data_IF_649929088162
#
_entry.id   IF_649929088162
#
_cell.length_a   1.000
_cell.length_b   1.000
_cell.length_c   1.000
_cell.angle_alpha   90.00
_cell.angle_beta   90.00
_cell.angle_gamma   90.00
#
_symmetry.space_group_name_H-M   'P 1'
#
loop_
_entity.id
_entity.type
_entity.pdbx_description
1 polymer ?
#
# COMPACT_ATOMS: atom_id res chain seq x y z
N UNK A 1 -46.43 4.42 23.17
CA UNK A 1 -46.09 5.15 22.31
C UNK A 1 -44.76 6.37 22.97
N UNK A 2 -43.63 5.32 22.71
CA UNK A 2 -42.55 6.75 22.74
C UNK A 2 -41.69 7.25 21.45
N UNK A 3 -41.65 8.44 21.18
CA UNK A 3 -41.24 8.76 20.22
C UNK A 3 -39.24 8.34 20.40
N UNK A 4 -39.06 7.26 19.21
CA UNK A 4 -37.82 7.09 19.33
C UNK A 4 -36.82 8.79 18.69
N UNK A 5 -36.32 9.32 19.47
CA UNK A 5 -35.60 10.46 18.94
C UNK A 5 -34.53 9.76 17.99
N UNK A 6 -34.49 10.42 16.67
CA UNK A 6 -33.17 10.13 15.74
C UNK A 6 -32.46 11.25 16.50
N UNK A 7 -30.91 10.43 16.82
CA UNK A 7 -30.06 11.12 17.28
C UNK A 7 -29.04 11.71 15.69
N UNK A 8 -29.54 12.75 15.37
CA UNK A 8 -28.31 13.54 14.01
C UNK A 8 -27.39 13.72 15.13
N UNK A 9 -26.90 13.08 15.11
CA UNK A 9 -24.71 12.53 15.44
C UNK A 9 -24.60 13.64 14.05
N UNK A 10 -23.70 14.54 14.87
CA UNK A 10 -22.74 14.80 13.56
C UNK A 10 -21.60 13.79 13.39
N UNK A 11 -21.68 13.04 12.91
CA UNK A 11 -21.38 11.59 12.18
C UNK A 11 -19.69 12.05 11.80
N UNK A 12 -18.71 11.56 12.98
CA UNK A 12 -17.02 11.98 12.30
C UNK A 12 -17.50 10.41 11.55
N UNK A 13 -17.29 9.83 9.71
CA UNK A 13 -17.17 8.74 9.71
C UNK A 13 -15.64 7.95 10.44
N UNK A 14 -15.51 6.46 10.76
CA UNK A 14 -14.49 6.11 11.19
C UNK A 14 -13.48 5.95 10.16
N UNK A 15 -12.90 6.80 10.32
CA UNK A 15 -11.53 6.72 8.89
C UNK A 15 -10.76 5.37 9.00
N UNK A 16 -10.70 4.93 10.37
CA UNK A 16 -10.33 3.05 10.23
C UNK A 16 -10.92 1.86 10.75
N UNK A 17 -12.15 2.59 9.88
CA UNK A 17 -13.25 1.06 9.81
C UNK A 17 -12.86 -0.11 9.07
N UNK A 18 -12.75 -0.75 8.85
CA UNK A 18 -12.77 -2.61 8.27
C UNK A 18 -13.74 -3.24 8.33
N UNK A 19 -14.80 -2.53 8.65
CA UNK A 19 -16.63 -3.05 7.90
C UNK A 19 -17.48 -2.14 7.35
N UNK A 20 -16.37 -1.25 6.12
CA UNK A 20 -17.20 -0.31 5.46
C UNK A 20 -18.21 -0.82 4.32
N UNK A 21 -19.49 0.15 3.97
CA UNK A 21 -20.77 -0.34 3.38
C UNK A 21 -19.97 0.13 1.92
N UNK A 22 -19.92 -0.57 0.61
CA UNK A 22 -19.33 0.00 0.00
C UNK A 22 -20.01 -0.42 -2.08
N UNK A 23 -20.37 0.15 -2.81
CA UNK A 23 -20.99 -0.48 -4.09
C UNK A 23 -20.31 -1.40 -4.25
N UNK A 24 -21.15 -2.56 -4.98
CA UNK A 24 -20.51 -3.70 -5.64
C UNK A 24 -20.20 -3.19 -6.80
N UNK A 25 -19.20 -3.79 -7.64
CA UNK A 25 -18.71 -3.43 -8.68
C UNK A 25 -19.25 -3.94 -9.84
N UNK A 26 -19.21 -3.53 -10.89
CA UNK A 26 -20.18 -4.08 -12.14
C UNK A 26 -19.86 -4.85 -12.67
N UNK A 27 -18.23 -5.36 -12.93
CA UNK A 27 -17.54 -6.40 -13.00
C UNK A 27 -17.67 -7.66 -12.34
N UNK A 28 -16.97 -8.91 -12.38
CA UNK A 28 -16.93 -9.55 -11.41
C UNK A 28 -15.35 -9.91 -11.41
N UNK A 29 -14.65 -9.66 -9.83
CA UNK A 29 -13.62 -9.45 -9.80
C UNK A 29 -12.54 -10.27 -8.76
N UNK A 30 -14.02 -11.03 -8.40
CA UNK A 30 -13.72 -12.80 -7.09
C UNK A 30 -14.07 -13.56 -7.88
N UNK A 31 -13.71 -14.80 -7.80
CA UNK A 31 -12.73 -15.20 -7.17
C UNK A 31 -11.70 -15.30 -7.62
N UNK A 32 -11.93 -15.08 -9.29
CA UNK A 32 -10.46 -14.10 -9.86
C UNK A 32 -10.93 -12.92 -11.16
N UNK A 33 -9.77 -12.40 -11.30
CA UNK A 33 -10.33 -11.35 -12.38
C UNK A 33 -9.92 -11.95 -13.58
N UNK A 34 -8.72 -12.48 -13.46
CA UNK A 34 -7.77 -13.49 -14.63
C UNK A 34 -7.94 -14.81 -13.92
N UNK A 35 -7.88 -15.52 -15.08
CA UNK A 35 -7.62 -16.86 -15.22
C UNK A 35 -5.81 -17.03 -14.54
N UNK A 36 -4.94 -16.29 -14.84
CA UNK A 36 -3.67 -16.46 -14.25
C UNK A 36 -3.31 -15.55 -12.84
N UNK A 37 -4.43 -15.10 -11.57
CA UNK A 37 -3.97 -14.44 -10.78
C UNK A 37 -4.28 -16.02 -9.63
N UNK A 38 -3.63 -15.12 -8.91
CA UNK A 38 -3.55 -16.27 -7.39
C UNK A 38 -5.01 -16.73 -6.77
N UNK A 39 -5.27 -17.67 -6.34
CA UNK A 39 -6.66 -17.39 -5.66
C UNK A 39 -6.72 -16.76 -4.38
N UNK A 40 -7.45 -15.99 -4.05
CA UNK A 40 -8.08 -15.40 -2.75
C UNK A 40 -8.19 -16.82 -1.85
N UNK A 41 -7.58 -16.22 -0.46
CA UNK A 41 -8.01 -16.79 0.74
C UNK A 41 -8.81 -16.47 1.78
N UNK A 42 -8.77 -15.19 1.44
CA UNK A 42 -9.53 -14.06 2.34
C UNK A 42 -11.01 -14.28 1.55
N UNK A 43 -12.03 -13.85 2.41
CA UNK A 43 -13.51 -13.98 1.74
C UNK A 43 -13.68 -12.57 1.29
N UNK A 44 -14.70 -12.63 0.02
CA UNK A 44 -14.84 -11.02 -0.88
C UNK A 44 -15.25 -10.00 0.24
N UNK A 45 -16.09 -10.34 0.64
CA UNK A 45 -16.72 -9.77 2.27
C UNK A 45 -15.83 -8.51 3.29
N UNK A 46 -14.64 -9.57 3.19
CA UNK A 46 -13.52 -9.19 4.09
C UNK A 46 -12.60 -8.45 3.60
N UNK A 47 -12.46 -8.37 2.16
CA UNK A 47 -11.53 -8.06 1.39
C UNK A 47 -12.21 -6.31 0.62
N UNK A 48 -13.45 -6.57 0.55
CA UNK A 48 -14.33 -5.21 0.11
C UNK A 48 -14.34 -4.47 1.11
N UNK A 49 -14.88 -4.69 2.36
CA UNK A 49 -15.50 -4.23 3.38
C UNK A 49 -14.37 -3.33 3.81
N UNK A 50 -13.00 -3.77 3.95
CA UNK A 50 -11.51 -3.18 4.13
C UNK A 50 -10.93 -1.73 3.62
N UNK A 51 -11.73 -1.51 2.90
CA UNK A 51 -11.98 -0.38 1.89
C UNK A 51 -12.43 0.81 2.30
N UNK A 52 -12.01 1.89 2.90
CA UNK A 52 -12.40 3.20 3.09
C UNK A 52 -12.63 4.23 1.65
N UNK A 53 -13.86 4.62 1.50
CA UNK A 53 -14.29 5.36 0.47
C UNK A 53 -14.77 6.80 0.86
N UNK A 54 -14.19 7.54 0.81
CA UNK A 54 -14.73 9.27 1.35
C UNK A 54 -15.21 9.38 1.05
N UNK A 55 -16.79 10.16 1.99
CA UNK A 55 -17.93 10.69 1.12
C UNK A 55 -17.81 11.88 -0.17
N UNK A 56 -16.60 12.05 -0.30
CA UNK A 56 -16.11 12.94 -1.73
C UNK A 56 -15.71 12.81 -2.83
N UNK A 57 -15.11 11.32 -2.55
CA UNK A 57 -14.58 10.46 -3.93
C UNK A 57 -15.63 10.68 -4.51
N UNK A 58 -15.33 10.74 -5.97
CA UNK A 58 -16.14 11.11 -7.33
C UNK A 58 -15.93 9.97 -7.90
N UNK A 59 -15.11 8.92 -7.85
CA UNK A 59 -15.31 7.56 -8.39
C UNK A 59 -14.85 7.41 -10.11
N UNK A 60 -13.98 8.78 -10.00
CA UNK A 60 -13.21 8.94 -11.86
C UNK A 60 -14.68 9.86 -12.69
N UNK A 61 -15.58 10.07 -11.84
CA UNK A 61 -16.43 11.06 -12.79
C UNK A 61 -16.15 12.75 -13.03
N UNK A 62 -14.69 12.89 -13.16
CA UNK A 62 -14.04 13.95 -13.10
C UNK A 62 -12.75 13.83 -13.41
N UNK A 63 -11.55 14.80 -13.81
CA UNK A 63 -10.51 14.67 -14.55
C UNK A 63 -9.63 14.35 -13.13
N UNK A 64 -9.51 14.04 -12.01
CA UNK A 64 -8.89 13.45 -11.02
C UNK A 64 -8.71 12.10 -11.29
N UNK A 65 -7.11 11.11 -11.12
CA UNK A 65 -6.95 10.41 -11.39
C UNK A 65 -7.13 9.35 -9.74
N UNK A 66 -8.00 8.26 -9.17
CA UNK A 66 -8.29 7.93 -8.31
C UNK A 66 -7.00 7.46 -7.75
N UNK A 67 -6.65 7.57 -6.50
CA UNK A 67 -5.49 7.40 -5.60
C UNK A 67 -5.72 6.40 -4.59
N UNK A 68 -5.09 5.31 -4.64
CA UNK A 68 -5.85 3.96 -3.39
C UNK A 68 -4.35 4.18 -2.65
N UNK A 69 -4.26 4.37 -1.27
CA UNK A 69 -3.09 4.51 -0.17
C UNK A 69 -3.28 3.49 0.69
N UNK A 70 -2.29 2.96 0.86
CA UNK A 70 -1.83 1.82 1.27
C UNK A 70 -1.00 2.01 2.80
N UNK A 71 -1.52 1.94 3.59
CA UNK A 71 -0.86 1.69 4.92
C UNK A 71 0.66 0.65 5.07
N UNK A 72 1.26 1.00 6.33
CA UNK A 72 2.57 0.45 6.81
C UNK A 72 1.93 -0.54 7.97
N UNK A 73 3.40 -1.08 8.29
CA UNK A 73 2.88 -1.79 9.74
C UNK A 73 2.53 -1.67 10.82
N UNK A 74 1.29 -2.02 11.45
CA UNK A 74 0.70 -1.57 13.07
C UNK A 74 0.09 -0.21 12.45
N UNK A 75 -0.54 0.02 11.10
CA UNK A 75 -1.25 1.09 10.85
C UNK A 75 -2.18 0.48 10.07
N UNK A 76 -3.71 1.28 10.24
CA UNK A 76 -4.82 1.66 9.41
C UNK A 76 -4.32 2.51 8.40
N UNK A 77 -5.09 2.47 6.89
CA UNK A 77 -5.05 3.38 6.63
C UNK A 77 -5.51 5.21 6.83
N UNK A 78 -6.37 5.45 7.48
CA UNK A 78 -6.79 6.59 7.74
C UNK A 78 -6.41 6.99 8.81
N UNK A 79 -5.30 6.56 9.95
CA UNK A 79 -4.04 6.98 10.57
C UNK A 79 -3.14 7.35 9.56
N UNK A 80 -2.51 6.31 8.59
CA UNK A 80 -1.30 6.83 7.85
C UNK A 80 -1.56 7.96 6.60
N UNK A 81 -2.70 8.09 6.42
CA UNK A 81 -2.42 9.23 5.22
C UNK A 81 -3.73 10.00 5.48
N UNK A 82 -4.86 9.99 6.28
CA UNK A 82 -5.82 11.21 6.94
C UNK A 82 -5.80 12.94 6.61
N UNK A 83 -3.93 13.00 7.43
CA UNK A 83 -3.41 14.13 7.95
C UNK A 83 -2.66 14.47 6.85
N UNK A 84 -2.34 13.75 5.51
CA UNK A 84 -1.01 13.78 4.88
C UNK A 84 -1.79 13.80 3.34
N UNK A 85 -1.12 12.72 2.90
CA UNK A 85 -1.32 12.37 1.33
C UNK A 85 -2.59 12.63 0.99
N UNK A 86 -3.70 11.73 1.38
CA UNK A 86 -5.21 11.71 1.36
C UNK A 86 -5.75 13.75 1.45
N UNK A 87 -5.44 14.63 2.29
CA UNK A 87 -5.40 15.54 2.63
C UNK A 87 -4.98 16.68 1.01
N UNK A 88 -3.84 16.23 1.15
CA UNK A 88 -3.25 16.67 0.09
C UNK A 88 -3.74 16.34 -1.07
N UNK A 89 -4.18 15.50 -1.64
CA UNK A 89 -4.79 14.71 -2.71
C UNK A 89 -6.48 15.39 -2.91
N UNK A 90 -7.00 15.42 -1.98
CA UNK A 90 -8.46 15.71 -1.66
C UNK A 90 -8.72 17.44 -2.21
N UNK A 91 -7.36 18.38 -1.74
CA UNK A 91 -7.26 19.60 -2.02
C UNK A 91 -6.78 19.78 -3.47
N UNK A 92 -6.19 18.81 -4.33
CA UNK A 92 -5.61 19.18 -5.17
C UNK A 92 -6.50 18.94 -6.24
N UNK A 93 -6.03 19.30 -7.88
CA UNK A 93 -7.25 19.06 -8.72
C UNK A 93 -6.76 17.92 -9.84
N UNK A 94 -5.95 16.76 -9.45
CA UNK A 94 -5.41 16.14 -9.99
C UNK A 94 -5.66 14.36 -9.17
N UNK A 95 -5.93 14.28 -8.27
CA UNK A 95 -5.68 13.24 -7.05
C UNK A 95 -6.91 13.32 -6.66
N UNK A 96 -7.76 12.09 -6.26
CA UNK A 96 -8.86 11.25 -5.85
C UNK A 96 -8.42 10.39 -4.89
N UNK A 97 -8.17 10.52 -3.10
CA UNK A 97 -7.78 9.49 -2.09
C UNK A 97 -9.12 8.91 -2.03
N UNK A 98 -8.67 7.41 -2.06
CA UNK A 98 -9.30 6.50 -0.93
C UNK A 98 -8.17 5.28 -0.63
N UNK A 99 -8.50 4.44 0.61
CA UNK A 99 -7.67 4.20 1.29
C UNK A 99 -7.85 2.81 2.22
N UNK A 100 -6.77 1.86 2.34
CA UNK A 100 -6.76 0.55 2.86
C UNK A 100 -6.71 0.10 4.38
N UNK A 101 -7.68 -0.21 5.18
CA UNK A 101 -7.64 -0.82 6.12
C UNK A 101 -7.75 -2.54 6.57
N UNK A 102 -6.47 -2.69 6.58
CA UNK A 102 -6.05 -3.94 5.94
C UNK A 102 -6.65 -4.41 8.12
N UNK A 103 -7.50 -5.66 8.45
CA UNK A 103 -7.65 -5.79 9.23
C UNK A 103 -5.93 -6.52 10.04
N UNK A 104 -6.08 -6.70 11.41
CA UNK A 104 -4.93 -6.65 11.88
C UNK A 104 -3.83 -5.70 11.71
N UNK A 105 -4.12 -4.74 11.25
CA UNK A 105 -2.92 -3.09 11.00
C UNK A 105 -1.78 -3.63 10.37
N UNK A 106 -1.94 -4.27 9.40
CA UNK A 106 -1.04 -4.52 8.25
C UNK A 106 0.03 -6.11 9.23
N UNK A 107 -0.28 -6.66 10.35
CA UNK A 107 0.79 -7.03 11.22
C UNK A 107 0.71 -8.47 11.27
N UNK A 108 -0.32 -9.24 10.29
CA UNK A 108 -0.84 -10.53 9.67
C UNK A 108 0.28 -11.14 9.11
N UNK A 109 0.17 -12.20 8.61
CA UNK A 109 0.86 -12.87 7.25
C UNK A 109 0.77 -11.26 6.13
N UNK A 110 1.94 -11.45 5.57
CA UNK A 110 1.76 -9.99 4.44
C UNK A 110 1.66 -10.78 2.99
N UNK A 111 1.45 -11.96 3.09
CA UNK A 111 0.73 -12.37 1.89
C UNK A 111 -0.69 -12.41 1.51
N UNK A 112 -1.43 -12.38 3.04
CA UNK A 112 -2.63 -12.25 3.24
C UNK A 112 -2.47 -10.88 2.98
N UNK A 113 -2.19 -9.75 3.69
CA UNK A 113 -2.34 -8.62 3.41
C UNK A 113 -2.34 -8.18 2.38
N UNK A 114 -1.72 -8.74 1.12
CA UNK A 114 -1.30 -8.48 -0.12
C UNK A 114 -2.26 -9.07 -0.84
N UNK A 115 -3.18 -9.95 -0.46
CA UNK A 115 -4.65 -10.18 -0.98
C UNK A 115 -5.67 -8.98 -1.02
N UNK A 116 -5.73 -8.20 0.23
CA UNK A 116 -6.32 -6.80 0.22
C UNK A 116 -6.41 -5.88 -0.35
N UNK A 117 -4.98 -5.73 -0.80
CA UNK A 117 -3.96 -4.52 -1.97
C UNK A 117 -4.74 -5.25 -2.92
N UNK A 118 -4.28 -6.47 -3.79
CA UNK A 118 -4.86 -6.73 -4.97
C UNK A 118 -6.55 -6.75 -5.28
N UNK A 119 -7.18 -7.03 -4.28
CA UNK A 119 -8.48 -7.15 -4.37
C UNK A 119 -8.67 -5.15 -4.59
N UNK A 120 -8.55 -4.62 -3.52
CA UNK A 120 -8.55 -2.94 -3.48
C UNK A 120 -8.36 -2.35 -5.13
N UNK A 121 -7.04 -3.12 -5.70
CA UNK A 121 -6.82 -1.88 -7.29
C UNK A 121 -8.00 -2.57 -8.26
N UNK A 122 -8.00 -3.54 -8.07
CA UNK A 122 -8.88 -4.31 -9.47
C UNK A 122 -10.64 -3.85 -8.97
N UNK A 123 -11.08 -3.59 -7.53
CA UNK A 123 -12.11 -2.61 -7.09
C UNK A 123 -12.36 -0.92 -7.21
N UNK A 124 -11.25 -0.53 -7.23
CA UNK A 124 -11.40 0.92 -7.29
C UNK A 124 -11.73 1.11 -8.45
N UNK A 125 -10.37 0.23 -9.74
CA UNK A 125 -10.55 0.27 -10.64
C UNK A 125 -11.76 0.30 -11.61
N UNK A 126 -12.38 -1.03 -11.00
CA UNK A 126 -13.89 -1.45 -11.54
C UNK A 126 -14.72 -0.14 -11.42
N UNK A 127 -15.01 -0.08 -10.35
CA UNK A 127 -16.08 1.40 -9.89
C UNK A 127 -15.72 2.76 -10.57
N UNK A 128 -14.38 2.77 -10.81
CA UNK A 128 -14.03 3.84 -11.29
C UNK A 128 -13.93 4.23 -12.89
N UNK A 129 -14.43 2.81 -13.86
CA UNK A 129 -14.05 2.62 -15.11
C UNK A 129 -12.56 3.01 -15.44
N UNK A 130 -11.43 3.14 -14.59
CA UNK A 130 -10.08 3.83 -14.97
C UNK A 130 -9.44 2.72 -14.24
N UNK A 131 -7.95 3.34 -14.84
CA UNK A 131 -6.48 3.03 -14.27
C UNK A 131 -6.72 4.37 -13.01
N UNK A 132 -5.95 3.42 -11.72
CA UNK A 132 -5.79 4.18 -10.34
C UNK A 132 -3.86 4.42 -10.37
N UNK A 133 -3.42 5.56 -9.70
CA UNK A 133 -2.42 5.16 -8.87
C UNK A 133 -2.64 4.85 -7.61
N UNK A 134 -1.68 3.70 -7.02
CA UNK A 134 -1.40 3.72 -5.95
C UNK A 134 -0.14 4.52 -5.24
N UNK A 135 0.03 4.58 -3.82
CA UNK A 135 0.53 5.22 -3.04
C UNK A 135 0.49 4.37 -1.68
N UNK A 136 1.93 3.69 -1.32
CA UNK A 136 2.36 2.88 -0.44
C UNK A 136 3.18 3.38 0.50
N UNK A 137 3.34 3.12 1.31
CA UNK A 137 4.18 3.23 2.55
C UNK A 137 4.31 1.97 3.30
N UNK A 138 5.68 2.01 3.17
CA UNK A 138 6.67 1.02 4.78
C UNK A 138 6.28 -0.36 3.97
N UNK A 139 5.81 -1.30 4.85
CA UNK A 139 4.93 -2.87 3.96
C UNK A 139 4.18 -2.60 3.39
N UNK A 140 3.19 -1.81 2.91
CA UNK A 140 2.54 -1.63 2.17
C UNK A 140 2.81 -1.95 1.12
N UNK A 141 3.99 -0.95 0.43
CA UNK A 141 5.04 -1.12 -0.42
C UNK A 141 5.18 -2.81 -0.84
N UNK A 142 5.56 -3.50 -0.12
CA UNK A 142 5.88 -4.68 -0.26
C UNK A 142 4.31 -5.59 -0.89
N UNK A 143 3.69 -5.40 -0.25
CA UNK A 143 2.16 -5.92 -0.83
C UNK A 143 1.89 -5.39 -1.91
N UNK A 144 1.66 -3.90 -2.29
CA UNK A 144 1.52 -3.67 -3.91
C UNK A 144 2.37 -4.53 -5.00
N UNK A 145 3.50 -4.74 -4.53
CA UNK A 145 4.69 -5.28 -5.52
C UNK A 145 4.28 -6.71 -5.40
N UNK A 146 3.81 -7.41 -3.97
CA UNK A 146 3.51 -9.16 -4.24
C UNK A 146 2.38 -8.77 -4.57
N UNK A 147 1.01 -7.64 -5.15
CA UNK A 147 -0.36 -8.19 -5.68
C UNK A 147 0.10 -7.83 -6.87
N UNK A 148 0.93 -6.75 -7.42
CA UNK A 148 1.62 -6.82 -8.83
C UNK A 148 2.01 -8.05 -9.38
N UNK A 149 2.97 -8.81 -8.62
CA UNK A 149 3.49 -10.24 -8.88
C UNK A 149 2.41 -11.52 -9.24
N UNK A 150 1.85 -11.65 -8.24
CA UNK A 150 0.70 -12.78 -8.18
C UNK A 150 -0.68 -12.83 -8.72
N UNK A 151 -0.99 -11.31 -8.68
CA UNK A 151 -2.63 -11.18 -9.26
C UNK A 151 -2.22 -10.18 -10.65
N UNK A 152 -1.53 -11.03 -11.68
CA UNK A 152 -1.19 -9.46 -12.72
C UNK A 152 -2.13 -9.03 -13.58
N UNK A 153 -3.23 -9.20 -13.35
CA UNK A 153 -4.73 -8.35 -13.23
C UNK A 153 -4.43 -7.43 -12.59
N UNK A 154 -4.00 -6.56 -11.66
CA UNK A 154 -3.98 -5.44 -11.52
C UNK A 154 -2.89 -4.77 -12.44
N UNK A 155 -1.76 -4.94 -13.06
CA UNK A 155 -0.89 -4.03 -13.55
C UNK A 155 -1.25 -3.55 -14.56
N UNK A 156 -2.49 -4.15 -15.15
CA UNK A 156 -2.95 -3.41 -16.39
C UNK A 156 -4.10 -2.20 -15.60
N UNK A 157 -4.36 -2.18 -14.29
CA UNK A 157 -5.09 -1.06 -13.72
C UNK A 157 -4.36 -0.41 -12.74
N UNK A 158 -3.26 -0.27 -12.74
CA UNK A 158 -2.69 0.43 -12.06
C UNK A 158 -1.55 1.40 -13.34
N UNK A 159 -1.80 3.21 -13.25
CA UNK A 159 -1.25 4.02 -13.81
C UNK A 159 0.42 3.72 -13.50
N UNK A 160 0.53 4.31 -11.57
CA UNK A 160 1.87 4.49 -11.39
C UNK A 160 1.40 3.76 -10.00
N UNK A 161 3.11 3.42 -9.12
CA UNK A 161 3.70 3.00 -7.63
C UNK A 161 4.19 4.08 -7.93
N UNK A 162 3.92 4.68 -6.24
CA UNK A 162 4.77 5.69 -5.81
C UNK A 162 4.85 5.05 -4.56
N UNK A 163 5.96 4.45 -4.27
CA UNK A 163 6.56 3.63 -2.83
C UNK A 163 7.38 4.23 -2.09
N UNK A 164 6.67 4.57 -0.76
CA UNK A 164 7.20 5.53 0.40
C UNK A 164 8.28 4.81 1.40
N UNK A 165 9.16 4.82 1.87
CA UNK A 165 9.61 4.34 2.48
C UNK A 165 10.18 2.70 2.47
N UNK A 166 10.01 2.00 1.47
CA UNK A 166 9.84 1.10 0.64
C UNK A 166 10.92 -0.19 1.68
N UNK A 167 10.48 -1.22 1.67
CA UNK A 167 10.76 -2.52 2.56
C UNK A 167 10.91 -3.79 1.17
N UNK A 168 11.07 -3.69 -0.16
CA UNK A 168 10.63 -5.04 -0.90
C UNK A 168 12.01 -5.91 -0.54
N UNK A 169 12.93 -5.85 0.35
CA UNK A 169 14.10 -6.15 0.46
C UNK A 169 14.46 -6.56 1.82
N UNK A 170 13.36 -6.39 2.50
CA UNK A 170 13.02 -6.54 4.37
C UNK A 170 13.91 -5.44 4.47
N UNK A 171 14.08 -5.55 6.08
CA UNK A 171 15.35 -4.81 6.80
C UNK A 171 15.94 -5.50 7.65
N UNK A 172 17.47 -5.00 8.12
CA UNK A 172 18.34 -5.35 9.06
C UNK A 172 17.77 -5.16 10.64
N UNK A 173 16.70 -4.15 10.73
CA UNK A 173 16.70 -3.70 12.07
C UNK A 173 15.30 -4.53 12.63
N UNK A 174 14.57 -4.88 11.71
CA UNK A 174 13.64 -5.98 12.36
C UNK A 174 14.52 -7.33 13.00
N UNK A 175 15.63 -7.34 13.24
CA UNK A 175 16.45 -8.25 14.24
C UNK A 175 16.18 -8.09 15.61
N UNK A 176 16.06 -6.83 15.61
CA UNK A 176 15.91 -6.37 17.37
C UNK A 176 14.75 -6.55 17.75
N UNK A 177 13.58 -6.78 16.90
CA UNK A 177 12.49 -6.59 17.63
C UNK A 177 11.64 -7.99 17.35
N UNK A 178 12.67 -9.02 16.60
CA UNK A 178 12.41 -10.28 16.48
C UNK A 178 13.79 -11.14 16.13
N UNK A 179 14.16 -10.74 17.12
CA UNK A 179 15.61 -11.64 17.51
C UNK A 179 15.93 -13.16 16.97
N UNK A 180 15.17 -14.15 17.47
CA UNK A 180 15.31 -15.63 17.48
C UNK A 180 13.59 -16.20 17.89
N UNK A 181 14.07 -17.12 16.95
CA UNK A 181 12.11 -17.88 16.86
C UNK A 181 12.35 -18.51 18.63
N UNK A 182 10.86 -18.22 18.69
CA UNK A 182 10.15 -18.22 20.07
C UNK A 182 10.04 -16.98 20.91
N UNK A 183 10.75 -15.52 20.23
CA UNK A 183 10.22 -14.00 20.60
C UNK A 183 8.45 -14.14 19.81
N UNK A 184 7.90 -13.72 20.77
CA UNK A 184 6.49 -13.22 20.40
C UNK A 184 6.51 -11.99 19.14
N UNK A 185 6.34 -11.73 18.24
CA UNK A 185 6.31 -10.54 17.12
C UNK A 185 5.44 -10.95 15.79
N UNK A 186 5.01 -10.04 15.45
CA UNK A 186 3.85 -10.35 14.34
C UNK A 186 4.13 -11.17 13.20
N UNK A 187 3.36 -11.97 12.83
CA UNK A 187 3.92 -12.53 11.54
C UNK A 187 4.76 -11.20 10.28
N UNK A 188 4.15 -10.65 10.27
CA UNK A 188 4.83 -9.58 9.55
C UNK A 188 6.03 -8.89 9.20
N UNK A 189 6.30 -8.45 10.67
CA UNK A 189 7.43 -8.53 11.00
C UNK A 189 8.80 -9.23 11.01
N UNK A 190 8.25 -10.75 11.08
CA UNK A 190 9.11 -11.88 10.66
C UNK A 190 9.48 -11.70 8.96
N UNK A 191 7.95 -11.40 8.62
CA UNK A 191 8.56 -11.67 6.52
C UNK A 191 9.04 -10.74 6.27
N UNK A 192 8.73 -9.27 6.77
CA UNK A 192 10.30 -8.18 6.74
C UNK A 192 11.37 -8.30 7.23
N UNK A 193 11.72 -8.82 7.92
CA UNK A 193 13.33 -9.38 7.83
C UNK A 193 13.93 -9.70 6.43
N UNK A 194 14.89 -9.36 6.36
CA UNK A 194 16.03 -9.16 5.65
C UNK A 194 16.35 -10.47 5.56
N UNK A 195 16.16 -11.08 3.78
CA UNK A 195 16.87 -12.46 3.29
C UNK A 195 15.39 -13.67 3.61
N UNK A 196 14.41 -12.79 4.21
CA UNK A 196 13.35 -13.50 4.94
C UNK A 196 13.10 -14.45 3.18
N UNK A 197 12.40 -15.89 4.30
CA UNK A 197 11.64 -16.94 2.95
C UNK A 197 10.64 -15.55 1.96
N UNK A 198 10.43 -14.91 2.51
CA UNK A 198 9.01 -14.10 1.85
C UNK A 198 9.71 -12.89 0.70
N UNK A 199 10.66 -12.14 1.31
CA UNK A 199 11.44 -11.02 0.62
C UNK A 199 12.03 -11.71 -0.35
N UNK A 200 12.58 -12.87 -0.28
CA UNK A 200 13.32 -13.75 -0.75
C UNK A 200 12.69 -14.34 -2.03
N UNK A 201 11.33 -14.68 -1.52
CA UNK A 201 10.08 -15.26 -2.89
C UNK A 201 9.57 -14.22 -3.76
N UNK A 202 9.45 -12.69 -2.83
CA UNK A 202 9.15 -11.72 -3.24
C UNK A 202 10.14 -11.19 -4.72
N UNK A 203 11.28 -11.35 -4.68
CA UNK A 203 12.17 -10.68 -5.21
C UNK A 203 12.59 -11.53 -6.76
N UNK A 204 12.51 -12.90 -6.00
CA UNK A 204 12.80 -14.06 -7.30
C UNK A 204 12.12 -14.36 -8.36
N UNK A 205 12.40 -14.54 -9.61
CA UNK A 205 12.11 -14.59 -11.10
C UNK A 205 11.62 -12.85 -11.28
N UNK A 206 12.33 -11.93 -11.63
CA UNK A 206 12.28 -10.93 -11.61
C UNK A 206 11.35 -9.95 -10.73
N UNK A 207 10.76 -10.59 -9.84
CA UNK A 207 10.13 -9.35 -8.84
C UNK A 207 10.90 -8.61 -8.17
N UNK A 208 12.30 -8.42 -8.23
CA UNK A 208 12.94 -7.22 -8.05
C UNK A 208 12.92 -6.21 -8.86
N UNK A 209 12.19 -6.24 -10.11
CA UNK A 209 12.15 -5.37 -11.34
C UNK A 209 10.55 -5.34 -10.84
N UNK A 210 10.27 -3.41 -11.05
CA UNK A 210 8.74 -3.02 -11.20
C UNK A 210 8.14 -3.65 -12.47
N UNK A 211 6.48 -4.00 -12.11
CA UNK A 211 5.88 -4.61 -13.09
C UNK A 211 4.90 -3.55 -13.73
N UNK A 212 5.03 -2.08 -13.46
CA UNK A 212 4.22 -0.64 -13.47
C UNK A 212 4.76 0.38 -13.63
N UNK A 213 4.97 1.66 -13.89
CA UNK A 213 5.51 2.80 -13.80
C UNK A 213 5.71 2.83 -11.89
N UNK A 214 7.01 3.11 -11.82
CA UNK A 214 7.53 3.04 -10.25
C UNK A 214 8.14 4.26 -9.74
N UNK A 215 7.76 5.04 -8.91
CA UNK A 215 8.48 6.20 -8.16
C UNK A 215 8.57 5.47 -6.89
N UNK A 216 10.01 5.11 -6.35
CA UNK A 216 10.35 4.53 -4.83
C UNK A 216 11.13 6.21 -4.46
N UNK A 217 10.75 6.30 -3.13
CA UNK A 217 11.12 7.66 -2.70
C UNK A 217 11.68 7.08 -1.11
N UNK A 218 12.94 7.56 -1.31
CA UNK A 218 13.25 6.89 0.72
C UNK A 218 14.95 7.86 1.05
N UNK A 219 14.93 7.33 2.17
CA UNK A 219 15.82 8.44 3.11
C UNK A 219 16.86 7.54 3.82
N UNK A 220 18.12 7.28 3.64
CA UNK A 220 19.36 6.96 3.94
C UNK A 220 19.32 6.89 5.54
N UNK A 221 18.31 8.18 6.53
CA UNK A 221 18.58 8.23 7.71
C UNK A 221 17.17 7.57 8.48
N UNK A 222 16.37 6.25 7.29
CA UNK A 222 15.36 5.95 7.75
C UNK A 222 15.82 4.59 9.00
N UNK A 223 15.00 5.21 10.09
CA UNK A 223 15.51 4.02 11.71
C UNK A 223 15.12 2.74 11.26
N UNK A 224 13.82 2.33 10.99
CA UNK A 224 13.06 1.23 10.27
C UNK A 224 13.50 0.39 9.38
N UNK A 225 13.78 1.03 8.38
CA UNK A 225 14.30 0.03 7.37
C UNK A 225 15.57 0.27 6.74
N UNK A 226 16.23 -0.50 7.01
CA UNK A 226 17.83 -0.58 6.53
C UNK A 226 18.39 -1.26 5.93
N UNK A 227 19.36 -1.82 4.73
CA UNK A 227 19.66 -0.34 4.21
C UNK A 227 19.41 0.40 3.75
N UNK A 228 18.80 1.60 3.32
CA UNK A 228 18.08 2.60 2.71
C UNK A 228 19.03 3.27 1.67
N UNK A 229 20.14 3.10 1.22
CA UNK A 229 20.97 4.21 0.68
C UNK A 229 21.45 2.92 -0.35
N UNK A 230 22.22 3.72 -1.87
CA UNK A 230 23.19 3.03 -2.26
C UNK A 230 22.30 1.91 -2.93
N UNK A 231 23.13 0.86 -3.69
CA UNK A 231 22.91 0.17 -4.27
C UNK A 231 22.11 -1.50 -3.60
N UNK A 232 22.53 -1.64 -2.28
CA UNK A 232 21.54 -2.39 -1.44
C UNK A 232 20.22 -1.98 -0.90
N UNK A 233 20.26 -0.21 -0.87
CA UNK A 233 18.91 0.02 -0.30
C UNK A 233 17.69 -1.40 -1.04
N UNK A 234 17.32 -1.06 0.41
CA UNK A 234 15.70 -2.31 0.25
C UNK A 234 14.70 -1.38 -0.35
N UNK A 235 14.41 -0.28 -0.19
CA UNK A 235 13.09 0.36 -1.38
C UNK A 235 13.49 0.30 -2.91
N UNK A 236 15.07 -0.25 -3.46
CA UNK A 236 15.37 0.48 -4.87
C UNK A 236 14.65 -1.11 -5.90
N UNK A 237 14.03 -1.01 -6.55
CA UNK A 237 13.61 -1.78 -7.82
C UNK A 237 14.27 -1.48 -8.99
N UNK A 238 14.55 -2.62 -10.35
CA UNK A 238 15.16 -2.76 -11.22
C UNK A 238 13.93 -2.34 -12.22
N UNK A 239 14.34 -2.24 -13.58
CA UNK A 239 13.02 -2.08 -14.77
C UNK A 239 13.89 -2.87 -16.01
N UNK A 240 13.85 -3.99 -15.53
CA UNK A 240 13.92 -5.16 -16.24
C UNK A 240 12.53 -5.20 -17.53
N UNK A 241 11.36 -4.89 -17.55
CA UNK A 241 10.74 -4.74 -18.10
C UNK A 241 10.29 -3.37 -19.07
N UNK A 242 11.71 -2.67 -18.80
CA UNK A 242 10.79 -1.12 -19.19
C UNK A 242 10.15 -0.37 -19.16
N UNK A 243 9.26 -0.31 -18.10
CA UNK A 243 8.37 -0.06 -17.62
C UNK A 243 8.09 1.87 -16.87
N UNK A 244 9.64 1.68 -16.90
CA UNK A 244 9.97 3.25 -16.16
C UNK A 244 10.02 2.89 -14.52
N UNK A 245 11.38 3.11 -13.88
CA UNK A 245 11.16 3.26 -12.74
C UNK A 245 12.54 4.38 -12.47
N UNK A 246 12.05 5.04 -11.46
CA UNK A 246 13.06 6.23 -10.66
C UNK A 246 13.03 5.81 -8.88
N UNK A 247 14.49 5.55 -8.73
CA UNK A 247 14.41 5.26 -7.73
C UNK A 247 15.39 6.73 -6.86
N UNK A 248 14.79 7.17 -5.99
CA UNK A 248 15.08 8.62 -5.07
C UNK A 248 15.21 8.26 -3.56
N UNK A 249 16.37 8.26 -4.07
CA UNK A 249 17.19 8.60 -2.47
C UNK A 249 17.16 10.22 -1.95
N UNK A 250 16.37 10.63 -1.02
CA UNK A 250 16.63 11.73 -0.85
C UNK A 250 17.65 12.61 -0.55
N UNK A 251 18.49 12.29 0.29
CA UNK A 251 19.93 12.61 0.42
C UNK A 251 21.06 12.60 -0.68
N UNK A 252 20.98 11.78 -1.35
CA UNK A 252 21.63 11.60 -2.71
C UNK A 252 20.94 12.66 -4.18
N UNK A 253 19.79 13.13 -4.12
CA UNK A 253 19.17 13.68 -5.21
C UNK A 253 18.79 15.15 -4.57
N UNK A 254 19.06 15.34 -3.16
CA UNK A 254 18.39 16.79 -2.76
C UNK A 254 20.17 17.43 -2.50
N UNK A 255 21.07 16.34 -2.15
CA UNK A 255 22.34 17.04 -1.15
C UNK A 255 22.10 17.68 0.03
N UNK A 256 22.89 18.49 0.20
CA UNK A 256 22.96 19.27 1.42
C UNK A 256 22.00 20.22 1.58
N UNK A 257 20.98 20.49 0.92
CA UNK A 257 19.80 21.26 1.60
C UNK A 257 19.04 20.16 3.03
N UNK A 258 18.09 21.47 3.49
CA UNK A 258 17.42 21.18 4.55
C UNK A 258 16.67 19.66 4.06
N UNK A 259 16.16 19.97 3.33
CA UNK A 259 15.29 18.72 2.81
C UNK A 259 15.76 17.35 2.31
N UNK A 260 17.15 17.40 2.77
CA UNK A 260 17.95 15.82 2.94
C UNK A 260 18.44 15.97 4.45
N UNK A 261 18.02 16.93 5.19
CA UNK A 261 18.87 16.56 6.67
C UNK A 261 18.70 15.20 7.16
N UNK A 262 17.15 14.71 8.04
CA UNK A 262 16.86 13.89 7.92
C UNK A 262 15.52 13.55 8.28
N UNK A 263 15.05 12.49 7.53
CA UNK A 263 14.15 12.04 7.51
C UNK A 263 13.32 10.94 7.32
N UNK A 264 12.67 10.55 8.53
CA UNK A 264 12.34 9.29 9.23
C UNK A 264 11.51 8.40 8.67
N UNK A 265 11.28 7.24 8.84
CA UNK A 265 10.79 6.22 8.31
C UNK A 265 9.02 7.01 8.14
N UNK A 266 8.77 7.62 8.96
CA UNK A 266 7.32 8.34 9.14
C UNK A 266 6.94 9.45 8.94
N UNK A 267 7.98 10.34 8.58
CA UNK A 267 8.21 11.51 7.96
C UNK A 267 8.34 11.91 6.51
N UNK A 268 8.10 10.58 5.58
CA UNK A 268 8.23 10.69 4.58
C UNK A 268 6.87 10.29 3.80
#
# INVERSE_FOLDING_TARGET
MVPKFSSHGNGHSDINSTTNDNPHPSMAIYPKRSVHDACYRVHENDLHSAIFIPAHFNYGQDSRVPVLLIPGTGSMGGEAFESNFAKLLTASTFGDPVWLNVPGRMCDDASKNAEFVAYAINYISAICSSKIAVIAWSQGTLSVQWSLKYWPSTRSQVSNFIALSGVFRGTIAARLLAPTNGVPCSPAIWQQKRNSNFTTTLMSNGGDSAYVPTTSIYSRTDEVVQPQFGKRASALLHDERGVGVTNCEIQAVVGKKPAALMYTHFSM
#
